data_IF_027820158755
#
_entry.id   IF_027820158755
#
_cell.length_a   1.000
_cell.length_b   1.000
_cell.length_c   1.000
_cell.angle_alpha   90.00
_cell.angle_beta   90.00
_cell.angle_gamma   90.00
#
_symmetry.space_group_name_H-M   'P 1'
#
loop_
_entity.id
_entity.type
_entity.pdbx_description
1 polymer ?
#
# COMPACT_ATOMS: atom_id res chain seq x y z
N UNK A 1 -8.84 29.48 2.65
CA UNK A 1 -9.09 28.09 1.77
C UNK A 1 -10.89 28.15 1.37
N UNK A 2 -11.02 28.83 0.12
CA UNK A 2 -12.61 29.51 0.12
C UNK A 2 -13.23 27.81 -0.98
N UNK A 3 -13.70 26.74 -0.18
CA UNK A 3 -14.24 25.93 -1.03
C UNK A 3 -15.61 25.93 -1.10
N UNK A 4 -16.36 25.80 -2.47
CA UNK A 4 -17.62 26.04 -2.48
C UNK A 4 -18.09 24.07 -2.53
N UNK A 5 -19.32 23.72 -2.13
CA UNK A 5 -19.89 22.78 -1.75
C UNK A 5 -21.00 22.62 -1.49
N UNK A 6 -21.40 22.00 -2.59
CA UNK A 6 -23.21 21.45 -2.82
C UNK A 6 -23.10 19.91 -2.38
N UNK A 7 -23.89 20.26 -1.39
CA UNK A 7 -24.75 19.16 -0.40
C UNK A 7 -26.63 19.25 -0.39
N UNK A 8 -27.26 18.31 -1.03
CA UNK A 8 -28.55 18.40 -1.10
C UNK A 8 -28.84 17.15 0.21
N UNK A 9 -30.09 17.69 0.94
CA UNK A 9 -30.95 16.53 1.82
C UNK A 9 -31.84 16.36 0.70
N UNK A 10 -31.89 15.26 0.27
CA UNK A 10 -32.86 14.45 0.13
C UNK A 10 -32.93 13.67 -0.95
N UNK A 11 -33.78 12.39 -0.43
CA UNK A 11 -33.54 10.78 -1.54
C UNK A 11 -33.26 10.24 -2.30
N UNK A 12 -32.71 9.25 -1.72
CA UNK A 12 -31.73 7.64 -1.71
C UNK A 12 -32.05 7.04 -3.67
N UNK A 13 -30.73 6.90 -3.77
CA UNK A 13 -29.90 5.49 -4.75
C UNK A 13 -29.49 4.63 -3.83
N UNK A 14 -29.72 3.42 -3.86
CA UNK A 14 -28.87 2.55 -2.90
C UNK A 14 -27.73 2.71 -4.01
N UNK A 15 -26.78 2.92 -2.65
CA UNK A 15 -24.76 2.49 -2.84
C UNK A 15 -24.53 1.67 -2.81
N UNK A 16 -23.96 1.20 -3.87
CA UNK A 16 -23.44 -0.67 -3.92
C UNK A 16 -21.85 -0.53 -2.75
N UNK A 17 -22.35 -1.75 -2.07
CA UNK A 17 -21.54 -1.79 -0.69
C UNK A 17 -20.12 -1.79 -0.56
N UNK A 18 -19.59 -0.88 -1.92
CA UNK A 18 -17.82 -0.90 -1.92
C UNK A 18 -17.61 0.83 -1.72
N UNK A 19 -18.31 1.55 -1.88
CA UNK A 19 -17.40 2.69 -2.28
C UNK A 19 -18.09 3.86 -0.82
N UNK A 20 -17.98 4.43 -0.36
CA UNK A 20 -18.32 5.56 0.78
C UNK A 20 -17.99 6.79 -0.25
N UNK A 21 -19.28 7.28 -0.58
CA UNK A 21 -19.37 8.55 -1.42
C UNK A 21 -19.35 9.74 -0.12
N UNK A 22 -18.96 10.96 -0.28
CA UNK A 22 -19.00 12.29 1.21
C UNK A 22 -20.33 12.25 0.74
N UNK A 23 -21.66 12.57 1.76
CA UNK A 23 -22.52 13.63 1.83
C UNK A 23 -23.75 12.15 2.07
N UNK A 24 -24.69 12.52 2.82
CA UNK A 24 -26.28 12.15 3.36
C UNK A 24 -27.24 12.18 2.09
N UNK A 25 -26.77 12.48 0.88
CA UNK A 25 -27.86 12.57 -0.24
C UNK A 25 -27.39 12.79 -1.89
N UNK A 26 -27.92 12.41 -2.90
CA UNK A 26 -27.38 12.98 -4.00
C UNK A 26 -28.28 14.34 -4.27
N UNK A 27 -27.87 15.10 -5.45
CA UNK A 27 -28.59 15.84 -6.70
C UNK A 27 -29.03 14.93 -7.77
N UNK A 28 -30.32 14.85 -7.91
CA UNK A 28 -31.13 14.43 -9.32
C UNK A 28 -31.30 15.28 -9.80
N UNK A 29 -30.51 15.58 -11.08
CA UNK A 29 -30.77 16.20 -11.88
C UNK A 29 -32.16 15.68 -13.21
N UNK A 30 -33.19 16.57 -13.26
CA UNK A 30 -34.11 15.86 -14.37
C UNK A 30 -34.71 16.89 -14.92
N UNK A 31 -34.16 17.33 -15.82
CA UNK A 31 -34.83 18.91 -16.54
C UNK A 31 -34.75 20.11 -16.18
N UNK A 32 -33.73 20.49 -15.12
CA UNK A 32 -33.33 21.58 -14.42
C UNK A 32 -31.89 21.73 -14.59
N UNK A 33 -31.40 22.87 -14.25
CA UNK A 33 -29.92 23.41 -14.05
C UNK A 33 -29.70 24.26 -12.54
N UNK A 34 -28.58 24.29 -11.74
CA UNK A 34 -28.30 24.70 -10.61
C UNK A 34 -27.72 26.15 -11.57
N UNK A 35 -27.85 27.34 -11.02
CA UNK A 35 -26.69 28.66 -11.11
C UNK A 35 -26.05 28.78 -10.17
N UNK A 36 -24.93 29.19 -10.28
CA UNK A 36 -24.29 30.17 -9.09
C UNK A 36 -23.45 31.57 -9.87
N UNK A 37 -22.57 31.79 -8.99
CA UNK A 37 -22.04 33.19 -8.85
C UNK A 37 -20.79 32.83 -8.15
N UNK A 38 -19.68 33.87 -8.36
CA UNK A 38 -18.11 34.24 -7.05
C UNK A 38 -17.34 32.70 -7.38
N UNK A 39 -17.43 32.33 -8.43
CA UNK A 39 -16.61 30.98 -8.89
C UNK A 39 -15.21 31.93 -9.58
N UNK A 40 -14.02 32.54 -9.68
CA UNK A 40 -12.90 33.04 -10.51
C UNK A 40 -11.71 31.70 -11.18
N UNK A 41 -12.21 31.24 -11.84
CA UNK A 41 -10.94 30.18 -12.29
C UNK A 41 -9.91 31.11 -13.39
N UNK A 42 -9.85 32.35 -13.38
CA UNK A 42 -9.25 32.98 -14.70
C UNK A 42 -8.11 33.15 -14.42
N UNK A 43 -6.63 32.72 -15.05
CA UNK A 43 -5.55 32.66 -14.58
C UNK A 43 -5.13 32.63 -13.53
N UNK A 44 -5.82 31.13 -13.40
CA UNK A 44 -5.10 30.13 -11.81
C UNK A 44 -4.83 28.85 -12.29
N UNK A 45 -4.40 27.92 -11.48
CA UNK A 45 -4.61 26.35 -10.99
C UNK A 45 -5.87 26.86 -10.78
N UNK A 46 -6.58 25.05 -10.63
CA UNK A 46 -7.52 25.27 -10.01
C UNK A 46 -7.73 23.53 -10.78
N UNK A 47 -8.88 23.03 -9.86
CA UNK A 47 -9.45 21.49 -9.85
C UNK A 47 -10.90 21.57 -9.56
N UNK A 48 -11.61 20.53 -10.18
CA UNK A 48 -12.88 20.39 -10.58
C UNK A 48 -13.03 18.79 -9.72
N UNK A 49 -13.74 18.60 -8.87
CA UNK A 49 -14.07 16.80 -8.12
C UNK A 49 -15.34 16.83 -8.14
N UNK A 50 -15.94 15.73 -8.71
CA UNK A 50 -17.38 15.41 -8.34
C UNK A 50 -17.60 13.79 -8.33
N UNK A 51 -18.65 13.21 -7.34
CA UNK A 51 -19.15 11.73 -7.85
C UNK A 51 -20.61 12.12 -9.03
N UNK A 52 -20.68 11.17 -10.31
CA UNK A 52 -21.46 11.19 -10.80
C UNK A 52 -22.01 9.79 -10.94
N UNK A 53 -23.41 9.69 -10.69
CA UNK A 53 -24.46 8.27 -11.38
C UNK A 53 -25.00 8.91 -12.51
N UNK A 54 -24.60 8.28 -13.44
CA UNK A 54 -25.01 8.51 -15.15
C UNK A 54 -26.31 7.57 -15.24
N UNK A 55 -27.73 7.55 -15.86
CA UNK A 55 -28.56 6.48 -16.25
C UNK A 55 -28.52 6.60 -17.31
N UNK A 56 -27.99 7.48 -18.73
CA UNK A 56 -27.86 7.86 -19.71
C UNK A 56 -27.28 7.89 -20.15
N UNK A 57 -26.64 7.34 -21.97
CA UNK A 57 -25.49 8.08 -22.89
C UNK A 57 -25.79 9.44 -23.36
N UNK A 58 -26.56 10.34 -23.22
CA UNK A 58 -26.69 11.88 -23.44
C UNK A 58 -25.56 13.03 -23.09
N UNK A 59 -25.61 13.66 -24.35
CA UNK A 59 -25.20 15.05 -23.76
C UNK A 59 -25.23 15.78 -22.78
N UNK A 60 -24.65 16.06 -21.83
CA UNK A 60 -24.86 17.00 -20.76
C UNK A 60 -23.72 17.46 -19.84
N UNK A 61 -23.70 19.09 -19.87
CA UNK A 61 -22.76 19.21 -18.78
C UNK A 61 -22.81 19.18 -17.33
N UNK A 62 -21.92 18.73 -16.57
CA UNK A 62 -21.76 18.65 -14.97
C UNK A 62 -21.61 20.17 -14.52
N UNK A 63 -19.79 20.81 -15.24
CA UNK A 63 -20.73 22.40 -15.02
C UNK A 63 -20.08 22.95 -16.20
N UNK A 64 -20.47 24.62 -16.33
CA UNK A 64 -20.09 25.33 -17.28
C UNK A 64 -20.04 26.60 -16.76
N UNK A 65 -19.25 27.50 -17.04
CA UNK A 65 -18.97 28.66 -16.90
C UNK A 65 -19.62 29.59 -17.76
N UNK A 66 -20.65 30.61 -17.25
CA UNK A 66 -21.09 31.42 -18.79
C UNK A 66 -20.22 32.66 -18.83
N UNK A 67 -19.48 32.02 -19.70
CA UNK A 67 -18.66 33.57 -20.43
C UNK A 67 -19.61 34.10 -21.58
N UNK A 68 -19.13 35.07 -21.96
CA UNK A 68 -19.92 35.19 -23.33
C UNK A 68 -19.53 34.37 -24.82
N UNK A 69 -20.67 34.15 -25.35
CA UNK A 69 -20.34 33.26 -26.50
C UNK A 69 -19.41 33.85 -27.62
N UNK A 70 -18.11 33.36 -27.87
CA UNK A 70 -17.21 33.52 -28.43
C UNK A 70 -15.96 33.88 -28.05
N UNK A 71 -14.73 33.35 -28.61
CA UNK A 71 -13.82 33.08 -28.15
C UNK A 71 -13.63 32.38 -27.00
N UNK A 72 -11.92 31.97 -25.99
CA UNK A 72 -11.80 30.95 -24.73
C UNK A 72 -12.31 31.47 -24.20
N UNK A 73 -13.06 31.63 -23.86
CA UNK A 73 -13.51 32.23 -22.65
C UNK A 73 -15.18 31.30 -21.61
N UNK A 74 -15.69 30.39 -22.48
CA UNK A 74 -16.44 29.28 -21.35
C UNK A 74 -15.74 27.52 -20.93
N UNK A 75 -15.20 27.66 -19.75
CA UNK A 75 -15.14 26.09 -19.36
C UNK A 75 -16.52 25.64 -19.29
N UNK A 76 -16.64 24.22 -20.25
CA UNK A 76 -17.30 22.63 -19.88
C UNK A 76 -16.38 21.80 -19.50
N UNK A 77 -16.93 21.03 -18.55
CA UNK A 77 -16.65 19.80 -18.05
C UNK A 77 -17.98 19.31 -18.07
N UNK A 78 -18.39 18.29 -19.28
CA UNK A 78 -19.24 17.60 -19.77
C UNK A 78 -19.25 16.26 -20.07
N UNK A 79 -20.03 15.43 -20.85
CA UNK A 79 -20.15 14.19 -21.66
C UNK A 79 -20.73 14.00 -23.04
N UNK A 80 -20.53 13.87 -24.02
CA UNK A 80 -21.00 14.21 -25.09
C UNK A 80 -21.94 12.66 -25.22
N UNK A 81 -22.79 12.92 -26.41
CA UNK A 81 -23.78 11.34 -26.66
C UNK A 81 -22.89 10.24 -26.94
N UNK A 82 -21.91 10.02 -27.47
CA UNK A 82 -20.85 9.18 -27.99
C UNK A 82 -20.35 8.80 -26.67
N UNK A 83 -20.60 8.60 -25.54
CA UNK A 83 -20.32 8.86 -24.02
C UNK A 83 -18.61 8.85 -23.46
N UNK A 84 -18.16 9.86 -24.77
CA UNK A 84 -17.16 10.61 -24.03
C UNK A 84 -17.08 11.80 -23.10
N UNK A 85 -16.41 11.70 -21.93
CA UNK A 85 -16.07 12.63 -20.72
C UNK A 85 -15.13 13.59 -21.57
N UNK A 86 -15.47 15.35 -21.16
CA UNK A 86 -14.86 16.30 -21.86
C UNK A 86 -14.37 16.93 -21.04
N UNK A 87 -13.10 17.97 -20.38
CA UNK A 87 -13.31 18.93 -20.59
C UNK A 87 -12.59 19.79 -21.30
N UNK A 88 -13.55 21.04 -21.63
CA UNK A 88 -12.84 21.96 -22.82
C UNK A 88 -12.85 23.28 -22.33
N UNK A 89 -12.49 24.01 -23.55
CA UNK A 89 -12.79 25.65 -23.33
C UNK A 89 -12.42 26.32 -24.58
N UNK A 90 -13.26 25.44 -25.39
CA UNK A 90 -13.19 26.02 -26.53
C UNK A 90 -11.99 25.87 -27.10
N UNK A 91 -11.34 25.14 -27.12
CA UNK A 91 -10.03 24.89 -27.97
C UNK A 91 -9.16 24.01 -27.55
N UNK A 92 -8.31 23.84 -26.60
CA UNK A 92 -7.63 22.47 -25.91
C UNK A 92 -8.92 21.96 -25.02
N UNK A 93 -8.82 20.90 -25.35
CA UNK A 93 -9.81 19.88 -24.93
C UNK A 93 -9.06 18.22 -24.42
N UNK A 94 -9.52 17.83 -22.78
CA UNK A 94 -9.21 16.50 -22.87
C UNK A 94 -10.04 15.55 -22.65
N UNK A 95 -10.04 14.47 -23.50
CA UNK A 95 -10.96 13.49 -23.50
C UNK A 95 -10.94 12.13 -23.18
N UNK A 96 -11.80 11.64 -22.77
CA UNK A 96 -11.29 9.77 -21.92
C UNK A 96 -13.27 9.35 -22.39
N UNK A 97 -12.92 8.11 -22.96
CA UNK A 97 -14.27 7.47 -23.69
C UNK A 97 -14.60 6.35 -22.15
N UNK A 98 -15.37 6.68 -21.83
CA UNK A 98 -16.35 5.84 -20.71
C UNK A 98 -18.05 5.58 -20.81
N UNK A 99 -18.03 4.71 -21.10
CA UNK A 99 -19.28 3.62 -21.31
C UNK A 99 -20.06 3.48 -20.23
N UNK A 100 -19.33 3.84 -18.99
CA UNK A 100 -20.22 3.04 -17.38
C UNK A 100 -21.30 4.34 -17.30
N UNK A 101 -22.81 3.06 -17.20
CA UNK A 101 -24.11 4.15 -16.70
C UNK A 101 -24.14 2.84 -15.96
N UNK A 102 -25.29 3.81 -14.94
CA UNK A 102 -25.72 3.31 -14.11
C UNK A 102 -24.71 2.29 -12.38
N UNK A 103 -23.46 3.24 -12.50
CA UNK A 103 -22.79 3.10 -11.44
C UNK A 103 -22.57 4.45 -11.23
N UNK A 104 -21.61 4.88 -9.94
CA UNK A 104 -21.14 6.07 -8.72
C UNK A 104 -19.54 5.87 -9.70
N UNK A 105 -19.23 7.25 -10.45
CA UNK A 105 -17.82 7.39 -10.93
C UNK A 105 -17.44 8.84 -10.17
N UNK A 106 -16.35 8.45 -9.32
CA UNK A 106 -15.73 10.03 -9.39
C UNK A 106 -14.95 10.74 -10.20
N UNK A 107 -15.41 11.62 -11.05
CA UNK A 107 -13.95 12.29 -11.34
C UNK A 107 -13.25 13.46 -10.67
N UNK A 108 -11.88 13.80 -11.33
CA UNK A 108 -11.33 14.81 -10.91
C UNK A 108 -10.76 15.70 -12.04
N UNK A 109 -11.03 16.62 -12.54
CA UNK A 109 -10.24 17.54 -13.67
C UNK A 109 -9.53 18.31 -12.61
N UNK A 110 -8.18 18.42 -12.93
CA UNK A 110 -6.85 19.91 -12.90
C UNK A 110 -6.47 20.15 -14.13
N UNK A 111 -6.18 21.69 -13.88
CA UNK A 111 -5.15 22.68 -14.34
C UNK A 111 -4.48 23.77 -14.07
N UNK A 112 -3.16 22.91 -14.60
CA UNK A 112 -1.93 23.79 -14.23
C UNK A 112 -1.68 24.87 -15.07
N UNK A 113 -1.57 26.06 -14.69
CA UNK A 113 -1.41 27.40 -15.72
C UNK A 113 0.11 27.17 -15.99
N UNK A 114 1.03 27.20 -15.15
CA UNK A 114 2.17 27.16 -15.28
C UNK A 114 2.85 25.91 -16.55
N UNK A 115 2.39 25.41 -16.86
CA UNK A 115 2.79 24.57 -18.21
C UNK A 115 1.46 24.25 -19.07
N UNK A 116 0.77 24.76 -18.69
CA UNK A 116 -0.67 24.65 -19.60
C UNK A 116 -1.45 23.26 -19.56
N UNK A 117 -1.12 22.51 -18.29
CA UNK A 117 -1.62 20.85 -18.73
C UNK A 117 -2.61 20.77 -18.13
N UNK A 118 -3.52 20.10 -18.68
CA UNK A 118 -5.13 19.71 -18.14
C UNK A 118 -4.70 18.04 -18.14
N UNK A 119 -5.51 17.56 -16.82
CA UNK A 119 -5.36 16.50 -16.30
C UNK A 119 -7.06 15.53 -16.09
N UNK A 120 -7.12 14.60 -16.29
CA UNK A 120 -8.43 13.93 -15.70
C UNK A 120 -8.50 12.71 -15.68
N UNK A 121 -9.28 12.70 -14.19
CA UNK A 121 -8.96 11.34 -13.23
C UNK A 121 -10.11 10.81 -13.50
N UNK A 122 -10.29 9.14 -13.30
CA UNK A 122 -11.20 8.89 -12.53
C UNK A 122 -11.07 7.74 -11.80
N UNK A 123 -11.77 7.80 -11.18
CA UNK A 123 -11.93 6.41 -9.87
C UNK A 123 -10.19 7.09 -8.99
N UNK A 124 -9.60 8.08 -9.17
CA UNK A 124 -8.68 8.67 -8.36
C UNK A 124 -7.29 8.27 -9.34
N UNK A 125 -7.34 7.55 -10.71
CA UNK A 125 -6.74 7.15 -11.64
C UNK A 125 -6.27 8.05 -12.61
N UNK A 126 -5.32 8.57 -13.00
CA UNK A 126 -5.23 9.32 -14.40
C UNK A 126 -5.39 9.10 -15.16
N UNK A 127 -6.21 9.39 -16.11
CA UNK A 127 -7.32 8.54 -17.74
C UNK A 127 -6.83 9.23 -18.75
N UNK A 128 -6.94 10.50 -18.54
CA UNK A 128 -6.08 11.53 -19.38
C UNK A 128 -5.54 12.68 -19.07
N UNK A 129 -4.10 13.15 -20.24
CA UNK A 129 -3.66 14.52 -20.51
C UNK A 129 -3.73 15.02 -21.62
N UNK A 130 -3.61 16.39 -21.80
CA UNK A 130 -3.77 17.38 -22.23
C UNK A 130 -2.68 18.34 -21.86
N UNK A 131 -2.05 19.13 -23.36
CA UNK A 131 -0.84 20.53 -22.90
C UNK A 131 -1.55 21.51 -24.04
N UNK A 132 -2.11 22.75 -23.74
CA UNK A 132 -2.43 23.58 -24.31
C UNK A 132 -1.65 23.91 -24.99
N UNK A 133 -0.26 24.29 -24.78
CA UNK A 133 0.95 24.83 -25.52
C UNK A 133 1.02 26.30 -25.50
N UNK A 134 -0.20 27.05 -25.44
CA UNK A 134 0.33 28.78 -25.43
C UNK A 134 -1.12 28.73 -24.88
N UNK A 135 -2.08 28.38 -24.47
CA UNK A 135 -3.26 28.72 -24.16
C UNK A 135 -4.08 28.69 -22.15
N UNK A 136 -4.07 30.07 -21.92
CA UNK A 136 -4.64 30.79 -20.79
C UNK A 136 -6.36 30.77 -20.63
N UNK A 137 -6.64 29.70 -19.75
CA UNK A 137 -8.06 30.04 -19.31
C UNK A 137 -8.63 31.00 -19.03
N UNK A 138 -9.84 31.45 -19.93
CA UNK A 138 -10.22 32.70 -19.62
C UNK A 138 -9.69 34.24 -19.76
N UNK A 139 -9.15 34.45 -20.33
CA UNK A 139 -8.24 35.83 -20.71
C UNK A 139 -9.89 36.86 -21.32
N UNK A 140 -10.29 37.34 -20.52
CA UNK A 140 -11.04 38.39 -20.78
C UNK A 140 -12.36 38.47 -20.44
N UNK A 141 -13.30 37.53 -19.27
CA UNK A 141 -14.23 37.68 -19.32
C UNK A 141 -14.17 37.97 -17.21
N UNK A 142 -15.17 38.92 -17.28
CA UNK A 142 -15.47 39.01 -15.71
C UNK A 142 -16.18 38.20 -15.17
N UNK A 143 -16.79 37.86 -15.90
CA UNK A 143 -17.63 36.56 -15.09
C UNK A 143 -17.70 35.69 -14.24
N UNK A 144 -17.97 35.71 -13.06
CA UNK A 144 -17.65 34.55 -12.41
C UNK A 144 -19.01 33.50 -12.21
N UNK A 145 -19.87 33.17 -13.57
CA UNK A 145 -21.39 32.59 -13.25
C UNK A 145 -21.18 31.37 -13.85
N UNK A 146 -21.71 30.41 -13.25
CA UNK A 146 -21.90 29.20 -13.58
C UNK A 146 -23.06 27.82 -13.10
N UNK A 147 -23.09 27.42 -14.23
CA UNK A 147 -24.49 26.16 -14.59
C UNK A 147 -23.65 24.91 -14.04
N UNK A 148 -24.66 24.34 -13.51
CA UNK A 148 -24.20 22.27 -13.18
C UNK A 148 -25.31 22.21 -13.73
N UNK A 149 -25.36 20.89 -14.43
CA UNK A 149 -26.62 20.09 -15.02
C UNK A 149 -27.04 21.11 -16.24
N UNK A 150 -26.95 21.83 -16.94
CA UNK A 150 -27.29 22.90 -17.83
C UNK A 150 -26.56 21.91 -19.24
N UNK A 151 -27.78 21.68 -19.92
CA UNK A 151 -27.35 21.16 -21.46
C UNK A 151 -26.89 21.75 -22.85
N UNK A 152 -25.71 21.69 -23.13
CA UNK A 152 -25.30 22.50 -24.03
C UNK A 152 -26.42 22.88 -25.61
N UNK A 153 -26.50 24.09 -25.79
CA UNK A 153 -27.46 24.40 -26.78
C UNK A 153 -28.21 25.79 -27.06
N UNK A 154 -27.61 26.88 -27.01
CA UNK A 154 -28.11 27.80 -26.94
C UNK A 154 -29.43 28.76 -26.45
N UNK A 155 -29.87 29.75 -26.16
CA UNK A 155 -30.68 30.08 -25.77
C UNK A 155 -32.31 29.66 -25.82
N UNK A 156 -33.06 28.69 -24.94
CA UNK A 156 -33.85 27.81 -25.17
C UNK A 156 -33.78 26.52 -25.01
N UNK A 157 -32.20 25.93 -25.02
CA UNK A 157 -31.62 24.61 -24.79
C UNK A 157 -32.44 24.26 -23.50
N UNK A 158 -33.97 23.12 -23.66
CA UNK A 158 -34.58 22.77 -22.59
C UNK A 158 -33.79 21.64 -21.84
N UNK A 159 -33.91 21.49 -20.24
CA UNK A 159 -33.36 20.64 -19.76
C UNK A 159 -33.10 19.81 -20.13
N UNK A 160 -34.08 18.72 -21.08
CA UNK A 160 -34.60 17.77 -21.39
C UNK A 160 -33.65 16.81 -21.62
N UNK A 161 -32.89 16.12 -20.68
CA UNK A 161 -32.46 14.27 -20.77
C UNK A 161 -31.00 14.33 -19.69
N UNK A 162 -30.67 14.93 -18.61
CA UNK A 162 -29.79 14.84 -18.12
C UNK A 162 -29.82 14.30 -16.30
N UNK A 163 -30.65 12.79 -17.03
CA UNK A 163 -30.75 12.03 -15.61
C UNK A 163 -29.22 11.36 -15.32
N UNK A 164 -28.98 12.17 -14.36
CA UNK A 164 -27.76 11.89 -13.85
C UNK A 164 -28.03 12.19 -12.17
N UNK A 165 -27.30 11.75 -11.55
CA UNK A 165 -27.64 11.76 -10.05
C UNK A 165 -25.91 12.37 -9.52
N UNK A 166 -25.94 13.73 -8.99
CA UNK A 166 -24.60 14.70 -8.36
C UNK A 166 -24.22 14.39 -6.94
N UNK A 167 -22.94 13.97 -6.71
CA UNK A 167 -22.72 14.34 -5.21
C UNK A 167 -21.29 15.07 -5.36
N UNK A 168 -21.55 15.31 -3.77
CA UNK A 168 -19.74 15.76 -3.34
C UNK A 168 -19.19 17.18 -4.21
N UNK A 169 -20.04 17.62 -5.07
CA UNK A 169 -19.09 18.47 -6.36
C UNK A 169 -18.40 20.07 -5.64
N UNK A 170 -17.07 19.97 -5.90
CA UNK A 170 -16.30 20.85 -5.11
C UNK A 170 -15.32 21.54 -6.15
N UNK A 171 -14.97 22.91 -5.80
CA UNK A 171 -14.35 23.40 -6.98
C UNK A 171 -13.25 24.05 -6.04
N UNK A 172 -12.12 23.67 -6.74
CA UNK A 172 -10.96 24.25 -5.83
C UNK A 172 -10.19 25.06 -6.87
N UNK A 173 -10.13 26.53 -6.22
CA UNK A 173 -9.58 27.51 -7.21
C UNK A 173 -7.86 27.85 -6.61
N UNK A 174 -7.14 28.34 -7.34
CA UNK A 174 -5.57 28.82 -7.04
C UNK A 174 -5.25 27.01 -6.79
N UNK A 175 -5.11 26.06 -7.45
CA UNK A 175 -4.87 24.65 -6.64
C UNK A 175 -5.27 23.96 -7.85
N UNK A 176 -3.87 23.41 -8.06
CA UNK A 176 -3.90 21.63 -9.20
C UNK A 176 -3.84 20.93 -8.13
N UNK A 177 -4.94 20.24 -7.48
CA UNK A 177 -4.70 18.98 -6.47
C UNK A 177 -3.55 17.84 -6.81
N UNK A 178 -2.93 17.22 -5.93
CA UNK A 178 -1.97 16.64 -6.31
C UNK A 178 -2.87 14.40 -6.16
N UNK A 179 -2.03 13.29 -6.74
CA UNK A 179 -2.60 12.63 -7.15
C UNK A 179 -3.10 12.51 -5.74
N UNK A 180 -2.34 12.08 -4.71
CA UNK A 180 -2.59 12.28 -3.10
C UNK A 180 -3.60 12.97 -2.85
N UNK A 181 -4.16 14.11 -2.97
CA UNK A 181 -5.64 14.86 -2.50
C UNK A 181 -6.48 14.31 -3.64
N UNK A 182 -6.12 13.73 -4.61
CA UNK A 182 -7.51 13.22 -5.52
C UNK A 182 -7.73 12.22 -4.64
N UNK A 183 -6.42 10.92 -4.74
CA UNK A 183 -7.23 9.82 -4.07
C UNK A 183 -7.83 9.50 -3.12
N UNK A 184 -7.57 10.71 -2.01
CA UNK A 184 -8.43 11.10 -0.40
C UNK A 184 -9.69 11.48 -1.26
N UNK A 185 -9.99 12.31 -2.05
CA UNK A 185 -11.71 12.66 -2.45
C UNK A 185 -12.13 11.68 -2.74
N UNK A 186 -11.08 10.62 -4.03
CA UNK A 186 -12.27 9.19 -4.54
C UNK A 186 -12.36 8.35 -3.25
N UNK A 187 -11.70 8.18 -2.53
CA UNK A 187 -11.69 6.49 -1.41
C UNK A 187 -12.99 7.23 -0.68
N UNK A 188 -13.24 8.25 -0.90
CA UNK A 188 -13.73 8.98 0.74
C UNK A 188 -12.45 9.57 1.50
N UNK A 189 -13.30 9.84 2.60
CA UNK A 189 -12.62 10.27 3.65
C UNK A 189 -13.01 8.46 4.37
N UNK A 190 -11.52 7.96 4.48
CA UNK A 190 -11.56 6.55 5.34
C UNK A 190 -11.06 7.65 6.78
N UNK A 191 -11.17 8.64 6.62
CA UNK A 191 -11.54 9.50 7.97
C UNK A 191 -12.91 8.95 8.24
N UNK A 192 -13.57 8.28 9.01
CA UNK A 192 -14.28 8.41 9.94
C UNK A 192 -14.98 9.99 10.02
N UNK A 193 -16.30 10.47 9.81
CA UNK A 193 -16.45 11.29 10.65
C UNK A 193 -16.12 11.28 11.89
N UNK A 194 -15.17 11.98 12.56
CA UNK A 194 -14.74 12.34 13.53
C UNK A 194 -15.69 13.10 14.22
N UNK A 195 -17.02 12.87 14.33
CA UNK A 195 -17.77 13.78 15.06
C UNK A 195 -17.44 14.53 16.26
N UNK A 196 -17.69 15.24 16.67
CA UNK A 196 -17.38 15.61 17.90
C UNK A 196 -17.64 14.49 19.14
N UNK A 197 -18.98 14.03 18.70
CA UNK A 197 -19.04 13.07 19.39
C UNK A 197 -19.22 11.57 20.14
N UNK A 198 -17.62 11.51 19.12
CA UNK A 198 -16.81 10.49 19.24
C UNK A 198 -15.49 10.69 20.33
N UNK A 199 -14.94 11.65 20.43
CA UNK A 199 -14.31 11.97 21.30
C UNK A 199 -14.84 12.24 22.73
N UNK A 200 -15.50 11.59 23.35
CA UNK A 200 -16.33 11.15 24.87
C UNK A 200 -14.47 10.47 25.28
N UNK A 201 -13.74 11.53 26.32
CA UNK A 201 -13.33 11.08 27.00
C UNK A 201 -13.06 9.70 27.42
N UNK A 202 -11.55 8.94 27.62
CA UNK A 202 -11.51 8.27 28.47
C UNK A 202 -9.85 8.75 29.21
N UNK A 203 -10.80 9.58 29.98
CA UNK A 203 -9.34 9.95 30.92
C UNK A 203 -9.81 11.17 31.79
N UNK A 204 -10.05 10.72 33.13
CA UNK A 204 -10.95 10.81 34.07
C UNK A 204 -10.84 12.04 34.92
N UNK A 205 -9.24 12.97 34.55
CA UNK A 205 -8.52 14.00 35.45
C UNK A 205 -7.96 15.33 34.20
N UNK A 206 -8.71 16.02 33.02
CA UNK A 206 -8.08 17.00 32.43
C UNK A 206 -9.06 17.90 32.24
N UNK A 207 -8.96 19.28 32.75
CA UNK A 207 -9.34 20.63 32.48
C UNK A 207 -9.09 21.26 30.74
N UNK A 208 -8.98 20.64 30.13
CA UNK A 208 -9.18 21.41 29.20
C UNK A 208 -9.91 20.16 27.91
N UNK A 209 -11.06 20.98 27.56
CA UNK A 209 -11.45 20.09 26.03
C UNK A 209 -11.26 20.97 24.99
N UNK A 210 -10.32 21.25 24.52
CA UNK A 210 -9.78 21.92 23.21
C UNK A 210 -9.02 20.38 22.40
N UNK A 211 -8.72 19.49 21.54
CA UNK A 211 -7.95 19.42 21.03
C UNK A 211 -7.94 19.89 20.06
N UNK A 212 -6.50 20.17 19.98
CA UNK A 212 -6.20 21.02 18.70
C UNK A 212 -5.94 20.10 17.83
N UNK A 213 -6.87 20.16 16.79
CA UNK A 213 -6.72 19.92 15.46
C UNK A 213 -4.85 20.09 14.52
N UNK A 214 -4.19 20.93 15.14
CA UNK A 214 -3.05 20.82 14.58
C UNK A 214 -2.17 20.10 15.23
N UNK A 215 -2.43 19.72 16.40
CA UNK A 215 -1.59 18.75 16.74
C UNK A 215 -1.93 17.42 16.62
N UNK A 216 -2.94 17.11 16.17
CA UNK A 216 -3.82 15.78 15.44
C UNK A 216 -3.37 15.48 13.93
N UNK A 217 -3.48 16.64 13.33
CA UNK A 217 -2.98 16.56 11.83
C UNK A 217 -1.10 16.26 11.90
N UNK A 218 -0.75 17.00 13.08
CA UNK A 218 0.96 16.91 12.99
C UNK A 218 1.13 15.65 13.95
N UNK A 219 0.46 14.83 14.67
CA UNK A 219 0.61 13.46 15.24
C UNK A 219 0.32 12.71 14.00
N UNK A 220 -0.38 12.50 12.89
CA UNK A 220 -0.54 11.45 11.84
C UNK A 220 0.60 11.70 10.52
N UNK A 221 0.65 13.42 10.11
CA UNK A 221 1.97 13.52 9.67
C UNK A 221 3.50 13.25 9.56
N UNK A 222 3.48 13.19 11.16
CA UNK A 222 5.46 13.15 11.86
C UNK A 222 5.16 11.50 12.56
N UNK A 223 3.96 10.46 12.56
CA UNK A 223 4.20 9.44 12.91
C UNK A 223 5.11 8.40 12.59
N UNK A 224 5.80 7.94 13.15
CA UNK A 224 6.98 7.31 13.15
C UNK A 224 8.41 7.88 12.60
N UNK A 225 8.63 9.45 12.10
CA UNK A 225 9.35 10.47 11.93
C UNK A 225 10.39 10.44 13.57
N UNK A 226 9.85 10.80 14.18
CA UNK A 226 10.04 11.21 15.92
C UNK A 226 10.05 10.51 17.19
N UNK A 227 10.80 10.27 17.91
CA UNK A 227 10.51 9.22 19.08
C UNK A 227 9.75 9.75 20.02
N UNK A 228 9.09 11.03 20.01
CA UNK A 228 7.90 11.49 20.85
C UNK A 228 6.56 10.79 20.14
N UNK A 229 6.42 10.44 18.58
CA UNK A 229 5.45 9.69 17.85
C UNK A 229 5.43 8.79 17.54
N UNK A 230 5.76 7.20 17.89
CA UNK A 230 6.35 6.19 17.39
C UNK A 230 5.15 5.42 16.49
N UNK A 231 4.88 4.76 15.51
CA UNK A 231 3.97 3.75 15.25
C UNK A 231 3.91 2.78 15.77
N UNK A 232 3.02 2.05 15.76
CA UNK A 232 2.74 0.83 16.25
C UNK A 232 3.25 -0.42 15.31
N UNK A 233 4.20 -0.20 14.06
CA UNK A 233 4.56 -0.69 12.93
C UNK A 233 4.83 0.06 12.19
N UNK A 234 5.78 -0.48 10.91
CA UNK A 234 5.82 0.27 9.62
C UNK A 234 4.68 0.15 8.85
N UNK A 235 3.75 -0.94 8.83
CA UNK A 235 2.52 -0.13 7.88
C UNK A 235 1.80 0.45 8.57
N UNK A 236 1.15 0.80 9.80
CA UNK A 236 1.06 1.61 10.15
C UNK A 236 1.68 3.23 9.81
N UNK A 237 2.79 3.37 9.92
CA UNK A 237 3.00 4.63 9.22
C UNK A 237 2.75 4.70 7.85
N UNK A 238 3.05 3.52 7.21
CA UNK A 238 2.53 4.02 5.48
C UNK A 238 1.35 4.31 5.17
N UNK A 239 0.34 3.38 5.90
CA UNK A 239 -1.13 3.59 6.09
C UNK A 239 -1.82 5.24 6.21
N UNK A 240 -1.09 5.73 7.26
CA UNK A 240 -1.03 6.72 8.03
C UNK A 240 -0.14 8.42 7.65
N UNK A 241 0.52 8.05 7.16
CA UNK A 241 1.70 8.51 6.38
C UNK A 241 1.90 9.32 4.89
N UNK A 242 1.49 8.18 4.08
CA UNK A 242 1.74 7.73 2.82
C UNK A 242 3.33 7.52 2.58
N UNK A 243 4.37 7.70 3.62
CA UNK A 243 5.56 7.26 3.08
C UNK A 243 5.79 6.26 2.33
N UNK A 244 6.80 6.03 1.52
CA UNK A 244 7.34 5.13 0.75
C UNK A 244 9.21 5.68 0.40
N UNK A 245 9.47 5.66 1.76
CA UNK A 245 11.31 6.09 1.47
C UNK A 245 11.43 4.75 2.45
N UNK A 246 12.22 3.91 1.98
CA UNK A 246 13.33 2.79 2.70
C UNK A 246 14.07 3.91 3.48
N UNK A 247 14.37 3.46 4.96
CA UNK A 247 15.20 4.37 5.93
C UNK A 247 14.53 3.94 7.41
N UNK A 248 15.28 4.40 8.20
CA UNK A 248 14.79 4.08 9.81
C UNK A 248 13.80 5.25 10.16
N UNK A 249 11.99 4.46 10.96
CA UNK A 249 11.51 4.64 11.44
C UNK A 249 11.28 4.59 13.00
N UNK A 250 10.42 4.77 13.86
CA UNK A 250 10.82 4.81 15.16
C UNK A 250 9.01 4.16 15.45
N UNK A 251 9.25 3.24 15.87
CA UNK A 251 8.64 1.79 16.35
C UNK A 251 8.34 1.68 17.66
N UNK A 252 7.01 1.95 18.42
CA UNK A 252 6.49 1.71 19.37
C UNK A 252 6.22 -0.24 20.51
N UNK A 253 7.35 -0.21 20.63
CA UNK A 253 8.13 -1.61 20.82
C UNK A 253 7.66 -1.57 23.04
N UNK A 254 6.91 -2.54 23.36
CA UNK A 254 6.28 -2.26 24.31
C UNK A 254 6.28 -0.69 25.25
N UNK A 255 5.48 -0.11 24.48
CA UNK A 255 5.46 1.08 24.62
C UNK A 255 6.77 1.99 24.88
N UNK A 256 7.79 1.22 24.52
CA UNK A 256 9.06 2.37 24.22
C UNK A 256 9.41 2.71 22.60
N UNK A 257 10.17 4.05 22.64
CA UNK A 257 10.15 4.28 21.19
C UNK A 257 11.51 3.85 20.51
N UNK A 258 11.35 2.63 19.90
CA UNK A 258 12.62 1.94 19.23
C UNK A 258 12.89 2.57 17.82
N UNK A 259 13.98 3.21 17.54
CA UNK A 259 14.45 3.08 15.88
C UNK A 259 14.50 1.67 15.25
N UNK A 260 14.11 1.17 13.83
CA UNK A 260 13.91 0.04 13.11
C UNK A 260 14.30 1.13 11.60
N UNK A 261 14.80 0.07 11.12
CA UNK A 261 14.99 -0.07 9.50
C UNK A 261 13.58 -0.37 9.21
N UNK A 262 13.33 0.28 8.20
CA UNK A 262 12.13 -0.21 7.72
C UNK A 262 12.14 -0.36 5.88
N UNK A 263 11.20 -0.82 5.25
CA UNK A 263 11.46 -1.31 3.52
C UNK A 263 10.13 -0.55 3.87
N UNK A 264 9.64 0.49 3.05
CA UNK A 264 8.61 1.28 2.72
C UNK A 264 8.07 1.29 1.08
N UNK A 265 8.91 1.27 0.36
CA UNK A 265 9.10 0.97 -1.40
C UNK A 265 7.74 0.13 -1.51
N UNK A 266 6.74 0.55 -2.48
CA UNK A 266 6.00 -0.95 -2.83
C UNK A 266 6.37 -1.73 -3.56
N UNK A 267 7.94 -1.99 -4.11
CA UNK A 267 8.37 -3.42 -4.59
C UNK A 267 8.32 -4.25 -3.60
N UNK A 268 8.39 -3.80 -2.11
CA UNK A 268 8.47 -4.80 -1.22
C UNK A 268 6.86 -5.51 -1.00
N UNK A 269 6.12 -5.97 -2.03
CA UNK A 269 4.75 -6.24 -1.76
C UNK A 269 3.79 -5.39 -0.78
N UNK A 270 4.27 -4.26 -1.40
CA UNK A 270 3.25 -2.64 -0.72
C UNK A 270 3.86 -1.95 0.48
N UNK A 271 5.04 -2.73 1.08
CA UNK A 271 5.72 -2.35 1.69
C UNK A 271 5.47 -2.01 3.32
N UNK A 272 5.89 -1.41 4.09
CA UNK A 272 5.51 -1.18 5.49
C UNK A 272 6.81 -2.43 6.45
N UNK A 273 7.10 -2.99 6.03
CA UNK A 273 8.50 -4.07 6.79
C UNK A 273 8.79 -3.69 7.59
N UNK A 274 8.71 -3.81 8.86
CA UNK A 274 10.19 -3.94 9.58
C UNK A 274 11.25 -4.78 9.86
N UNK A 275 12.56 -4.18 9.72
CA UNK A 275 13.77 -5.07 9.75
C UNK A 275 13.64 -5.97 11.16
N UNK A 276 13.95 -7.01 11.50
CA UNK A 276 13.55 -7.80 12.55
C UNK A 276 14.80 -8.86 13.14
N UNK A 277 15.75 -9.00 12.05
CA UNK A 277 16.74 -9.57 12.26
C UNK A 277 17.58 -9.56 11.13
N UNK A 278 19.10 -9.62 10.88
CA UNK A 278 19.64 -10.13 9.59
C UNK A 278 21.58 -11.04 10.41
N UNK A 279 21.55 -11.42 9.08
CA UNK A 279 22.94 -12.46 9.45
C UNK A 279 24.16 -11.95 8.17
N UNK A 280 25.24 -12.34 8.84
CA UNK A 280 26.07 -12.58 7.62
C UNK A 280 26.37 -14.03 7.32
N UNK A 281 26.98 -14.66 6.45
CA UNK A 281 27.40 -15.72 6.77
C UNK A 281 28.44 -16.63 7.63
N UNK A 282 27.54 -16.59 8.56
CA UNK A 282 28.10 -16.89 10.32
C UNK A 282 27.32 -18.09 10.80
N UNK A 283 27.86 -18.96 11.83
CA UNK A 283 26.74 -19.58 12.56
C UNK A 283 26.03 -18.62 13.62
N UNK A 284 26.08 -17.70 14.09
CA UNK A 284 25.97 -16.33 15.12
C UNK A 284 23.94 -17.13 15.35
N UNK A 285 23.30 -17.23 14.46
CA UNK A 285 21.89 -17.58 14.46
C UNK A 285 21.67 -18.90 14.07
N UNK A 286 22.66 -19.49 14.27
CA UNK A 286 22.16 -21.29 14.13
C UNK A 286 20.45 -21.53 14.95
N UNK A 287 20.22 -22.23 14.64
CA UNK A 287 18.89 -23.38 15.20
C UNK A 287 18.76 -23.21 16.78
N UNK A 288 20.36 -23.40 17.37
CA UNK A 288 20.06 -23.69 18.65
C UNK A 288 20.55 -22.13 19.69
N UNK A 289 20.80 -21.28 18.60
CA UNK A 289 20.81 -19.82 19.12
C UNK A 289 19.74 -19.01 20.46
N UNK A 290 20.65 -18.86 21.44
CA UNK A 290 19.40 -18.09 22.24
C UNK A 290 18.86 -17.26 22.00
N UNK A 291 19.00 -16.22 21.23
CA UNK A 291 18.41 -15.49 19.96
C UNK A 291 17.02 -15.98 19.87
N UNK A 292 16.94 -17.11 19.73
CA UNK A 292 15.81 -17.87 18.94
C UNK A 292 14.58 -17.65 19.80
N UNK A 293 14.79 -17.83 21.60
CA UNK A 293 14.20 -18.36 22.70
C UNK A 293 13.95 -17.21 23.43
N UNK A 294 14.98 -16.31 23.58
CA UNK A 294 15.09 -15.43 24.48
C UNK A 294 14.70 -14.17 24.02
N UNK A 295 14.86 -12.78 25.21
CA UNK A 295 14.70 -11.88 23.94
C UNK A 295 16.14 -11.01 24.19
N UNK A 296 16.99 -12.00 24.35
CA UNK A 296 18.51 -10.80 23.92
C UNK A 296 18.54 -10.22 22.66
N UNK A 297 18.63 -9.42 22.37
CA UNK A 297 19.17 -8.45 21.32
C UNK A 297 20.71 -8.73 20.95
N UNK A 298 21.50 -8.60 19.20
CA UNK A 298 22.27 -8.44 18.87
C UNK A 298 22.64 -7.16 18.34
N UNK A 299 23.88 -6.18 18.22
CA UNK A 299 23.92 -5.07 17.52
C UNK A 299 22.63 -4.47 16.83
N UNK A 300 21.83 -3.99 18.17
CA UNK A 300 20.68 -3.96 17.66
C UNK A 300 20.54 -1.89 17.57
N UNK A 301 21.92 -1.57 17.42
CA UNK A 301 22.31 -0.08 17.08
C UNK A 301 22.57 -0.06 15.42
N UNK A 302 23.23 -1.07 14.65
CA UNK A 302 23.41 -1.13 13.65
C UNK A 302 22.24 -1.60 12.92
N UNK A 303 21.50 -0.58 12.54
CA UNK A 303 19.71 0.13 11.23
C UNK A 303 20.51 0.12 9.90
N UNK A 304 21.82 -0.52 9.35
CA UNK A 304 22.11 -0.59 7.93
C UNK A 304 22.05 -1.94 7.68
N UNK A 305 21.48 -1.80 6.27
CA UNK A 305 21.31 -3.17 5.04
C UNK A 305 23.16 -4.01 5.20
N UNK A 306 24.02 -3.64 5.98
CA UNK A 306 25.31 -3.68 5.79
C UNK A 306 25.73 -5.58 6.38
N UNK A 307 26.94 -6.36 5.53
CA UNK A 307 26.83 -7.52 6.04
C UNK A 307 27.65 -7.56 7.68
N UNK A 308 26.51 -7.68 8.53
CA UNK A 308 26.65 -8.20 9.93
C UNK A 308 25.51 -8.77 10.70
N UNK A 309 25.92 -9.39 11.70
CA UNK A 309 24.53 -9.82 12.90
C UNK A 309 24.49 -8.68 12.93
N UNK A 310 22.65 -8.68 13.51
CA UNK A 310 21.91 -8.32 14.10
C UNK A 310 20.83 -8.92 14.65
N UNK A 311 20.54 -8.50 15.87
CA UNK A 311 19.02 -8.97 16.01
C UNK A 311 18.08 -8.14 16.73
N UNK A 312 17.29 -6.75 16.62
CA UNK A 312 16.45 -5.91 17.12
C UNK A 312 15.21 -6.34 18.16
N UNK A 313 14.84 -5.01 19.02
CA UNK A 313 13.72 -5.22 20.00
C UNK A 313 12.12 -5.18 19.24
N UNK A 314 12.15 -5.23 17.74
CA UNK A 314 11.16 -5.59 17.13
C UNK A 314 11.14 -6.82 16.86
N UNK A 315 12.02 -7.69 16.80
CA UNK A 315 11.54 -9.29 16.99
C UNK A 315 10.89 -9.84 18.36
N UNK A 316 11.09 -9.49 19.04
CA UNK A 316 10.67 -9.94 20.70
C UNK A 316 9.69 -9.26 21.14
N UNK A 317 8.97 -8.22 20.48
CA UNK A 317 8.17 -7.07 21.16
C UNK A 317 7.12 -6.55 20.29
N UNK A 318 7.12 -7.02 18.87
CA UNK A 318 6.30 -5.81 17.64
C UNK A 318 5.54 -7.56 17.46
N UNK A 319 4.40 -7.28 17.75
CA UNK A 319 3.55 -8.43 16.78
C UNK A 319 3.67 -8.20 15.29
N UNK A 320 3.63 -9.39 14.41
CA UNK A 320 3.90 -9.27 12.89
C UNK A 320 2.99 -10.59 12.42
N UNK A 321 2.29 -10.08 11.16
CA UNK A 321 1.47 -10.96 10.51
C UNK A 321 1.81 -12.15 9.72
N UNK A 322 2.93 -10.99 8.86
CA UNK A 322 3.70 -11.65 7.60
C UNK A 322 4.81 -12.08 7.79
N UNK A 323 5.73 -12.44 7.14
CA UNK A 323 7.42 -12.23 7.22
C UNK A 323 7.62 -12.31 5.74
N UNK A 324 9.15 -11.79 5.77
CA UNK A 324 9.78 -11.63 4.29
C UNK A 324 11.70 -11.79 4.61
N UNK A 325 11.83 -12.76 3.95
CA UNK A 325 13.83 -12.83 4.13
C UNK A 325 13.79 -12.66 2.96
N UNK A 326 14.97 -11.75 2.57
CA UNK A 326 15.76 -11.17 1.76
C UNK A 326 16.95 -12.17 1.61
N UNK A 327 17.50 -12.50 0.75
CA UNK A 327 18.94 -13.31 0.58
C UNK A 327 19.78 -12.36 -0.61
N UNK A 328 20.63 -11.18 -0.08
CA UNK A 328 21.34 -10.65 -1.25
C UNK A 328 22.46 -11.02 -2.11
N UNK A 329 22.76 -12.01 -1.75
CA UNK A 329 23.96 -12.97 -1.77
C UNK A 329 23.98 -14.51 -2.53
N UNK A 330 22.98 -15.01 -3.13
CA UNK A 330 21.87 -15.40 -3.77
C UNK A 330 22.53 -15.57 -5.56
N UNK A 331 22.37 -14.03 -5.73
CA UNK A 331 22.23 -13.50 -6.61
C UNK A 331 23.78 -13.71 -7.54
N UNK A 332 24.67 -13.62 -7.05
CA UNK A 332 26.35 -13.84 -7.57
C UNK A 332 26.61 -14.83 -7.86
N UNK A 333 25.39 -16.27 -7.78
CA UNK A 333 25.76 -17.67 -8.28
C UNK A 333 24.95 -17.72 -9.37
N UNK A 334 24.03 -17.08 -9.48
CA UNK A 334 22.79 -17.54 -10.99
C UNK A 334 22.84 -16.51 -12.44
N UNK A 335 23.77 -15.47 -12.00
CA UNK A 335 24.03 -14.33 -13.11
C UNK A 335 22.60 -13.52 -13.35
N UNK A 336 21.54 -14.14 -12.61
CA UNK A 336 20.61 -13.06 -12.33
C UNK A 336 19.94 -12.47 -10.59
N UNK A 337 19.99 -11.25 -10.65
CA UNK A 337 20.14 -10.53 -9.33
C UNK A 337 18.91 -10.67 -8.11
N UNK A 338 18.02 -11.95 -8.79
CA UNK A 338 17.11 -11.77 -8.40
C UNK A 338 15.56 -13.13 -8.14
N UNK A 339 14.28 -13.51 -7.71
CA UNK A 339 13.89 -14.22 -7.57
C UNK A 339 13.29 -14.70 -6.28
N UNK A 340 12.38 -16.10 -6.43
CA UNK A 340 11.73 -16.19 -5.03
C UNK A 340 10.86 -15.43 -5.28
N UNK A 341 9.77 -15.57 -4.08
CA UNK A 341 8.28 -14.98 -4.13
C UNK A 341 8.44 -13.69 -4.46
N UNK A 342 9.43 -12.83 -4.56
CA UNK A 342 8.98 -11.62 -5.33
C UNK A 342 10.37 -11.15 -6.25
N UNK A 343 10.19 -10.44 -7.53
CA UNK A 343 11.65 -10.25 -8.34
C UNK A 343 11.94 -8.65 -8.09
N UNK A 344 13.08 -8.53 -7.21
CA UNK A 344 13.12 -7.39 -7.08
C UNK A 344 14.75 -7.46 -6.81
N UNK A 345 15.55 -6.17 -7.33
CA UNK A 345 17.36 -6.35 -7.65
C UNK A 345 17.86 -6.20 -6.00
N UNK A 346 17.27 -6.32 -4.30
CA UNK A 346 17.74 -6.55 -3.39
C UNK A 346 18.00 -7.76 -2.98
N UNK A 347 17.52 -9.30 -4.35
CA UNK A 347 18.01 -10.36 -3.74
C UNK A 347 17.32 -11.25 -3.83
N UNK A 348 17.15 -12.90 -3.25
CA UNK A 348 16.45 -13.87 -3.62
C UNK A 348 14.93 -13.66 -2.10
N UNK A 349 14.03 -13.96 -2.52
CA UNK A 349 12.87 -13.40 -1.62
C UNK A 349 11.88 -14.63 -1.05
N UNK A 350 11.93 -14.31 0.36
CA UNK A 350 10.80 -15.01 0.67
C UNK A 350 9.97 -14.91 1.66
N UNK A 351 8.84 -14.71 0.98
CA UNK A 351 7.70 -14.48 1.32
C UNK A 351 6.40 -14.73 2.23
N UNK A 352 5.86 -15.12 3.35
CA UNK A 352 4.85 -16.18 4.02
C UNK A 352 3.88 -14.68 4.49
N UNK A 353 2.59 -15.13 3.89
CA UNK A 353 1.58 -13.82 4.24
C UNK A 353 1.11 -14.77 5.44
N UNK A 354 0.57 -14.07 6.70
CA UNK A 354 -0.32 -14.71 7.53
C UNK A 354 0.54 -16.12 8.08
N UNK A 355 2.12 -15.88 8.39
CA UNK A 355 2.85 -16.78 8.88
C UNK A 355 2.23 -18.06 9.84
N UNK A 356 1.61 -17.36 10.98
CA UNK A 356 0.92 -17.96 11.95
C UNK A 356 -0.39 -18.28 11.85
N UNK A 357 -0.62 -19.56 12.36
CA UNK A 357 -2.10 -19.95 12.54
C UNK A 357 -3.20 -18.96 11.99
N UNK A 358 -3.04 -19.49 10.85
CA UNK A 358 -4.16 -18.64 9.39
C UNK A 358 -4.25 -17.45 9.70
N UNK A 359 -3.51 -16.68 10.67
CA UNK A 359 -3.36 -14.91 10.68
C UNK A 359 -3.58 -14.66 11.97
N UNK A 360 -2.90 -15.02 13.16
CA UNK A 360 -2.43 -14.19 14.17
C UNK A 360 -1.39 -13.25 13.96
N UNK A 361 -1.13 -12.73 15.30
CA UNK A 361 -0.40 -11.37 15.07
C UNK A 361 0.74 -11.83 16.19
N UNK A 362 0.73 -13.05 16.21
CA UNK A 362 2.25 -13.28 17.63
C UNK A 362 3.80 -11.93 17.19
N UNK A 363 4.02 -12.03 18.27
CA UNK A 363 5.68 -11.94 18.08
C UNK A 363 6.42 -12.80 17.26
N UNK A 364 7.83 -12.03 16.72
CA UNK A 364 8.58 -13.13 15.81
C UNK A 364 8.94 -14.14 16.71
N UNK A 365 9.21 -13.74 18.01
CA UNK A 365 9.82 -15.15 18.89
C UNK A 365 9.05 -15.81 19.49
N UNK A 366 7.92 -15.52 19.56
CA UNK A 366 6.34 -16.54 19.80
C UNK A 366 6.24 -17.26 18.14
N UNK A 367 6.57 -17.16 17.22
CA UNK A 367 6.25 -17.47 16.05
C UNK A 367 7.91 -18.64 15.47
N UNK A 368 9.12 -17.79 15.47
CA UNK A 368 10.02 -18.92 14.93
C UNK A 368 10.60 -19.85 16.02
N UNK A 369 9.88 -20.00 17.40
CA UNK A 369 9.87 -21.02 18.28
C UNK A 369 8.98 -22.20 18.13
N UNK A 370 7.81 -21.99 17.55
CA UNK A 370 6.64 -22.91 17.75
C UNK A 370 6.75 -23.80 16.19
N UNK A 371 7.14 -25.33 16.61
CA UNK A 371 7.50 -25.70 15.24
C UNK A 371 6.14 -26.12 14.66
N UNK A 372 5.99 -26.20 13.44
CA UNK A 372 4.71 -26.63 12.77
C UNK A 372 5.14 -26.18 11.01
N UNK A 373 4.27 -26.98 10.73
CA UNK A 373 4.58 -26.94 8.69
C UNK A 373 4.06 -25.03 8.43
N UNK A 374 4.43 -24.68 7.65
CA UNK A 374 4.44 -23.56 6.91
C UNK A 374 3.24 -23.60 5.99
N UNK A 375 2.75 -22.64 5.10
CA UNK A 375 1.81 -22.56 4.44
C UNK A 375 2.32 -22.11 3.52
N UNK A 376 2.51 -22.63 2.04
CA UNK A 376 2.01 -24.07 1.90
C UNK A 376 3.30 -24.56 2.74
N UNK A 377 2.89 -25.84 2.89
CA UNK A 377 3.73 -26.87 3.50
C UNK A 377 5.00 -27.84 2.55
N UNK A 378 4.53 -27.87 1.03
CA UNK A 378 5.33 -28.30 0.26
C UNK A 378 6.06 -27.03 -0.13
N UNK A 379 7.56 -27.64 -0.51
CA UNK A 379 8.50 -26.73 -0.93
C UNK A 379 7.87 -26.23 -2.57
N UNK A 380 7.72 -27.59 -3.17
CA UNK A 380 7.43 -27.14 -4.64
C UNK A 380 6.23 -26.57 -5.11
N UNK A 381 5.33 -26.25 -3.78
CA UNK A 381 4.05 -25.10 -4.08
C UNK A 381 4.62 -23.66 -3.52
N UNK A 382 5.81 -23.56 -2.69
CA UNK A 382 6.35 -22.39 -2.53
C UNK A 382 6.77 -21.35 -3.14
N UNK A 383 6.21 -19.81 -4.02
CA UNK A 383 7.02 -19.52 -4.62
C UNK A 383 8.40 -18.83 -4.75
N UNK A 384 8.84 -19.20 -3.17
CA UNK A 384 10.46 -18.99 -2.30
C UNK A 384 11.54 -20.14 -2.30
N UNK A 385 10.75 -20.82 -3.34
CA UNK A 385 11.51 -22.29 -3.57
C UNK A 385 11.83 -22.73 -4.79
N UNK A 386 13.50 -22.60 -5.33
CA UNK A 386 13.97 -23.14 -6.96
C UNK A 386 14.31 -24.38 -6.21
N UNK A 387 14.45 -25.44 -7.30
CA UNK A 387 15.37 -26.71 -7.46
C UNK A 387 16.85 -25.70 -7.78
N UNK A 388 17.44 -26.50 -7.76
CA UNK A 388 18.92 -25.44 -8.13
C UNK A 388 19.56 -24.84 -7.23
N UNK A 389 19.03 -23.67 -6.27
CA UNK A 389 19.04 -22.64 -5.32
C UNK A 389 19.25 -23.37 -3.89
N UNK A 390 18.31 -24.14 -4.14
CA UNK A 390 18.86 -25.11 -2.82
C UNK A 390 18.38 -26.37 -2.61
N UNK A 391 19.46 -27.01 -1.84
CA UNK A 391 19.37 -28.50 -1.87
C UNK A 391 18.56 -29.45 -1.39
N UNK A 392 18.15 -30.49 -2.59
CA UNK A 392 16.76 -31.32 -2.24
C UNK A 392 17.07 -32.70 -2.10
N UNK A 393 16.54 -33.51 -1.72
CA UNK A 393 15.87 -35.03 -1.58
C UNK A 393 14.91 -35.50 -2.09
N UNK A 394 14.42 -36.57 -2.21
CA UNK A 394 13.01 -37.23 -2.37
C UNK A 394 13.23 -38.60 -1.51
N UNK A 395 12.06 -39.22 -1.40
CA UNK A 395 10.81 -38.93 -1.31
C UNK A 395 9.98 -37.89 -0.05
N UNK A 396 10.69 -37.93 0.91
CA UNK A 396 10.36 -36.93 1.97
C UNK A 396 10.82 -35.51 1.50
N UNK A 397 10.07 -34.34 1.98
CA UNK A 397 10.13 -32.79 1.91
C UNK A 397 9.08 -32.24 2.94
N UNK A 398 9.10 -30.86 3.73
CA UNK A 398 8.54 -29.61 3.95
C UNK A 398 9.03 -29.01 4.32
N UNK A 399 8.49 -27.64 4.07
CA UNK A 399 8.76 -26.29 4.53
C UNK A 399 7.89 -26.24 5.64
N UNK A 400 8.78 -25.68 7.24
CA UNK A 400 8.55 -25.52 7.97
C UNK A 400 9.37 -24.29 9.03
N UNK A 401 8.15 -24.35 10.57
CA UNK A 401 8.80 -23.26 11.26
C UNK A 401 8.94 -23.56 12.26
N UNK A 402 10.15 -23.16 13.37
CA UNK A 402 10.48 -23.68 14.35
C UNK A 402 10.92 -24.61 14.13
N UNK A 403 11.91 -25.31 13.47
CA UNK A 403 12.59 -26.94 13.83
C UNK A 403 11.59 -27.62 13.04
N UNK A 404 11.81 -29.13 13.23
CA UNK A 404 11.27 -30.47 12.39
C UNK A 404 10.50 -30.96 13.63
N UNK A 405 10.79 -30.83 14.66
CA UNK A 405 10.66 -31.76 15.58
C UNK A 405 8.64 -32.25 15.82
N UNK A 406 8.10 -31.30 15.21
CA UNK A 406 6.45 -31.88 14.69
C UNK A 406 6.46 -33.12 13.61
N UNK A 407 7.39 -33.34 13.17
CA UNK A 407 7.62 -34.46 11.83
C UNK A 407 8.69 -35.08 11.90
N UNK A 408 9.34 -35.09 12.86
CA UNK A 408 10.54 -36.08 12.90
C UNK A 408 10.88 -36.51 14.76
N UNK A 409 11.27 -37.44 15.70
CA UNK A 409 11.74 -38.16 16.66
C UNK A 409 13.39 -37.07 16.98
N UNK A 410 13.91 -36.87 15.94
CA UNK A 410 15.16 -36.40 16.17
C UNK A 410 15.59 -35.33 15.74
N UNK A 411 16.71 -34.30 15.99
CA UNK A 411 16.57 -33.03 15.99
C UNK A 411 17.96 -33.32 14.21
N UNK A 412 17.66 -34.12 13.42
CA UNK A 412 18.66 -34.03 12.17
C UNK A 412 17.78 -33.00 11.14
N UNK A 413 19.09 -31.73 10.78
CA UNK A 413 18.41 -30.89 9.94
C UNK A 413 17.55 -29.78 10.46
N UNK A 414 18.05 -29.83 11.64
CA UNK A 414 16.71 -28.38 12.12
C UNK A 414 17.04 -26.96 11.52
N UNK A 415 15.93 -26.49 11.16
CA UNK A 415 15.87 -25.24 10.49
C UNK A 415 14.63 -23.99 11.35
N UNK A 416 14.98 -22.98 12.04
CA UNK A 416 13.80 -21.88 12.31
C UNK A 416 12.79 -21.79 11.63
N UNK A 417 13.15 -21.49 9.96
CA UNK A 417 12.53 -21.47 9.01
C UNK A 417 13.08 -22.01 7.58
N UNK A 418 12.53 -23.07 6.90
CA UNK A 418 12.94 -23.30 5.74
C UNK A 418 12.22 -24.42 5.19
N UNK A 419 13.09 -25.32 4.25
CA UNK A 419 12.52 -27.12 4.06
C UNK A 419 13.84 -27.58 4.38
N UNK A 420 13.25 -29.08 4.88
CA UNK A 420 13.89 -30.31 5.26
C UNK A 420 13.47 -31.21 4.04
N UNK A 421 14.49 -32.37 4.29
CA UNK A 421 14.14 -33.33 3.21
C UNK A 421 14.75 -34.48 3.55
N UNK A 422 14.58 -35.64 3.05
CA UNK A 422 15.07 -36.96 3.05
C UNK A 422 14.65 -37.90 2.35
N UNK A 423 15.34 -38.62 1.44
CA UNK A 423 15.73 -40.10 0.89
C UNK A 423 14.93 -41.15 1.41
N UNK A 424 14.57 -41.38 2.93
CA UNK A 424 14.96 -42.85 3.36
C UNK A 424 13.24 -43.27 3.28
N UNK A 425 12.36 -42.41 2.76
CA UNK A 425 10.55 -42.59 2.68
C UNK A 425 9.82 -41.54 2.86
N UNK A 426 8.67 -40.99 1.74
CA UNK A 426 8.21 -40.28 2.15
C UNK A 426 7.70 -39.62 3.15
N UNK A 427 7.48 -40.00 4.37
CA UNK A 427 6.93 -38.96 5.43
C UNK A 427 8.21 -39.71 6.35
N UNK A 428 9.53 -39.79 6.10
CA UNK A 428 10.25 -40.05 7.28
C UNK A 428 11.13 -38.72 6.93
N UNK A 429 11.13 -38.22 8.40
CA UNK A 429 11.82 -36.91 8.75
C UNK A 429 13.20 -37.12 9.86
N UNK A 430 13.09 -38.49 10.49
CA UNK A 430 14.21 -38.81 11.41
C UNK A 430 15.43 -38.98 10.63
N UNK A 431 15.94 -38.83 9.34
CA UNK A 431 17.12 -38.43 8.86
C UNK A 431 17.28 -37.56 8.11
N UNK A 432 17.12 -36.54 7.90
CA UNK A 432 16.80 -35.63 7.34
C UNK A 432 18.33 -35.17 6.69
N UNK A 433 18.69 -35.68 5.37
CA UNK A 433 19.94 -35.22 5.11
C UNK A 433 20.56 -34.02 3.82
N UNK A 434 19.10 -33.12 3.65
CA UNK A 434 19.27 -31.95 3.45
C UNK A 434 18.36 -31.40 3.88
N UNK A 435 18.80 -29.48 4.04
CA UNK A 435 18.16 -28.65 4.46
C UNK A 435 18.32 -27.09 4.82
N UNK A 436 17.48 -26.56 4.66
CA UNK A 436 18.20 -25.11 4.37
C UNK A 436 17.03 -24.21 4.89
N UNK A 437 17.42 -22.59 4.63
CA UNK A 437 16.54 -21.68 4.82
C UNK A 437 17.44 -21.01 5.89
N UNK A 438 16.87 -20.13 7.38
CA UNK A 438 17.54 -19.62 8.46
C UNK A 438 17.37 -20.40 9.67
N UNK A 439 18.40 -20.07 10.65
CA UNK A 439 18.73 -20.26 11.70
C UNK A 439 18.59 -22.10 11.57
N UNK A 440 19.59 -22.77 10.78
CA UNK A 440 19.89 -23.52 10.47
C UNK A 440 20.96 -24.47 11.80
N UNK A 441 20.74 -25.85 12.24
CA UNK A 441 22.07 -26.45 13.15
C UNK A 441 22.11 -27.88 12.09
N UNK A 442 22.58 -28.48 13.22
CA UNK A 442 24.14 -29.75 12.63
C UNK A 442 22.88 -30.86 12.87
N UNK A 443 22.95 -31.58 11.45
CA UNK A 443 23.15 -33.25 12.06
C UNK A 443 24.22 -33.69 11.91
N UNK A 444 24.98 -34.09 12.64
CA UNK A 444 26.35 -35.07 12.52
C UNK A 444 27.75 -34.11 12.88
N UNK A 445 29.06 -34.75 13.21
CA UNK A 445 30.17 -34.23 13.35
C UNK A 445 30.79 -34.31 11.99
N UNK A 446 30.50 -35.73 11.30
CA UNK A 446 31.35 -36.13 10.52
C UNK A 446 31.26 -35.34 9.25
N UNK A 447 30.26 -34.51 8.77
CA UNK A 447 30.63 -33.81 8.01
C UNK A 447 31.08 -32.17 7.96
N UNK A 448 31.35 -31.71 9.61
CA UNK A 448 32.50 -30.55 9.41
C UNK A 448 31.71 -29.10 9.69
N UNK A 449 30.24 -29.81 9.96
CA UNK A 449 29.52 -28.12 9.96
C UNK A 449 29.26 -27.67 10.92
N UNK A 450 29.20 -26.42 11.56
CA UNK A 450 28.94 -25.64 12.83
C UNK A 450 27.42 -25.34 12.96
N UNK A 451 26.83 -25.28 12.34
CA UNK A 451 25.37 -24.69 11.85
C UNK A 451 25.78 -23.27 11.89
N UNK A 452 24.20 -23.24 10.67
CA UNK A 452 24.16 -21.88 10.08
C UNK A 452 23.37 -20.99 10.46
N UNK A 453 23.42 -19.28 10.45
CA UNK A 453 22.43 -18.79 10.68
C UNK A 453 21.27 -18.75 9.53
N UNK A 454 21.71 -18.39 8.24
CA UNK A 454 21.03 -18.81 7.01
C UNK A 454 22.36 -19.58 6.04
N UNK A 455 21.44 -20.66 5.35
CA UNK A 455 22.40 -21.09 4.35
C UNK A 455 21.56 -22.70 4.13
N UNK A 456 22.40 -23.28 2.85
CA UNK A 456 21.75 -24.68 2.56
C UNK A 456 22.78 -25.04 3.28
N UNK A 457 22.50 -26.68 3.61
CA UNK A 457 23.05 -27.64 3.79
C UNK A 457 22.70 -28.90 3.07
N UNK A 458 23.84 -30.02 2.55
CA UNK A 458 24.07 -30.95 1.84
C UNK A 458 24.59 -32.07 2.19
N UNK A 459 24.21 -33.25 3.12
CA UNK A 459 25.08 -34.33 3.51
C UNK A 459 25.14 -35.85 2.33
N UNK A 460 24.14 -35.78 1.73
CA UNK A 460 24.38 -36.82 0.42
C UNK A 460 23.08 -37.20 0.08
N UNK A 461 22.83 -38.10 -1.22
CA UNK A 461 21.76 -38.53 -1.54
C UNK A 461 20.36 -37.98 -2.07
N UNK A 462 20.90 -37.28 -3.02
CA UNK A 462 20.05 -36.28 -3.45
C UNK A 462 20.86 -34.97 -4.53
N UNK A 463 19.93 -34.09 -4.29
CA UNK A 463 20.97 -32.87 -5.67
C UNK A 463 20.89 -31.85 -4.50
N UNK A 464 22.74 -31.67 -4.27
CA UNK A 464 23.56 -30.37 -4.18
C UNK A 464 22.55 -29.55 -5.17
N UNK A 465 23.01 -28.47 -4.37
CA UNK A 465 22.83 -26.88 -4.98
C UNK A 465 23.53 -26.33 -3.92
N UNK A 466 23.60 -25.13 -3.59
CA UNK A 466 24.76 -23.54 -3.41
C UNK A 466 25.31 -24.60 -2.09
N UNK A 467 24.77 -25.52 -1.23
CA UNK A 467 25.66 -25.89 0.12
C UNK A 467 26.88 -24.94 0.72
N UNK A 468 25.90 -23.96 1.28
CA UNK A 468 27.11 -22.95 1.83
C UNK A 468 26.11 -21.92 2.52
N UNK A 469 26.84 -21.67 3.59
CA UNK A 469 26.77 -19.95 4.10
C UNK A 469 25.85 -18.95 3.68
N UNK A 470 25.03 -18.31 3.81
CA UNK A 470 24.50 -16.84 3.17
C UNK A 470 24.24 -15.83 3.77
N UNK A 471 23.70 -14.83 3.35
CA UNK A 471 23.79 -13.41 4.02
C UNK A 471 21.78 -13.78 4.36
N UNK A 472 21.39 -12.97 5.21
CA UNK A 472 20.13 -13.01 5.43
C UNK A 472 19.62 -11.55 5.92
N UNK A 473 18.39 -11.09 5.43
CA UNK A 473 17.36 -9.45 6.32
C UNK A 473 16.00 -10.73 6.18
N UNK A 474 16.12 -10.47 7.70
CA UNK A 474 14.37 -10.62 7.99
C UNK A 474 13.89 -9.86 8.49
N UNK A 475 12.24 -9.90 7.95
CA UNK A 475 11.63 -8.69 8.29
C UNK A 475 10.00 -9.31 8.60
N UNK A 476 9.81 -8.40 9.74
CA UNK A 476 8.43 -8.86 10.07
C UNK A 476 7.20 -7.43 9.68
N UNK A 477 6.17 -7.80 9.18
CA UNK A 477 4.98 -6.26 8.83
C UNK A 477 3.97 -7.19 9.85
#
# INVERSE_FOLDING_TARGET
MNSFTLTSSGSSVAYSNLVTIKGTGSLYLTGGWITGTGVNLNNKNFSISVWIYRTSAVDCNIYASDGNYGGYITFIFGWYSTNWIYVNYYGPEVTYNDTTLNEWVHYTYTYNITGYVMKLYRNGVLVATNTSGTQVFNTGSSTTSYSIGRRYGGVGAQASGNNMYLSDFRIYTNLELSQSQINTLYRGNINREYRLSNFRNKSPNATSTQINLSDHIASKRFMGLIGSNPAKNALDIKNNTGLTVDGNYYISCNNTPILTYCLMQTKYDGGGWMMIMKATRSATFNYEANYWTTINTLNERDLTINDSDAKYDAFNHVPIKDVMAIWPDIANDFGNSTGGSLNISDGWVWLVNNYYNNGGYPKALDGFQLPRDANPSNPYSFAGFRSGTFSTQSPAYRHVFGGHSHIGNNNWGTVRWGFVWNENGANDFNSCDAWNGIGVSRAFAAFGNTGKSAGDNYGCCGSAALNREMKVRLYGR
#
